data_IF_685428658688
#
_entry.id   IF_685428658688
#
_cell.length_a   1.000
_cell.length_b   1.000
_cell.length_c   1.000
_cell.angle_alpha   90.00
_cell.angle_beta   90.00
_cell.angle_gamma   90.00
#
_symmetry.space_group_name_H-M   'P 1'
#
loop_
_entity.id
_entity.type
_entity.pdbx_description
1 polymer ?
#
# COMPACT_ATOMS: atom_id res chain seq x y z
N UNK A 1 7.74 -8.50 11.22
CA UNK A 1 8.34 -9.49 10.92
C UNK A 1 9.25 -9.67 9.34
N UNK A 2 10.85 -9.62 9.54
CA UNK A 2 10.74 -9.48 8.06
C UNK A 2 11.41 -10.93 7.46
N UNK A 3 11.04 -11.57 6.10
CA UNK A 3 10.84 -12.94 5.62
C UNK A 3 11.66 -12.69 4.71
N UNK A 4 12.21 -13.85 4.32
CA UNK A 4 13.46 -14.23 3.44
C UNK A 4 13.10 -14.37 1.79
N UNK A 5 13.17 -14.35 0.60
CA UNK A 5 12.74 -14.46 -0.68
C UNK A 5 11.76 -15.88 -0.46
N UNK A 6 12.84 -16.45 -0.26
CA UNK A 6 11.99 -18.08 -0.50
C UNK A 6 10.83 -18.59 0.76
N UNK A 7 10.64 -17.78 2.15
CA UNK A 7 9.52 -17.33 2.76
C UNK A 7 8.44 -16.85 1.79
N UNK A 8 8.58 -15.84 1.49
CA UNK A 8 7.62 -14.99 0.65
C UNK A 8 7.20 -15.62 -0.19
N UNK A 9 7.98 -16.78 -1.28
CA UNK A 9 7.91 -17.46 -2.12
C UNK A 9 6.38 -18.48 -1.52
N UNK A 10 7.11 -19.58 -0.36
CA UNK A 10 6.35 -20.55 0.24
C UNK A 10 5.06 -19.48 0.50
N UNK A 11 4.87 -18.62 0.94
CA UNK A 11 3.51 -18.09 1.32
C UNK A 11 2.46 -17.24 0.32
N UNK A 12 3.04 -16.52 -0.80
CA UNK A 12 2.17 -16.02 -1.61
C UNK A 12 1.99 -17.12 -2.47
N UNK A 13 2.67 -18.01 -2.74
CA UNK A 13 2.65 -19.09 -3.76
C UNK A 13 3.17 -18.41 -5.57
N UNK A 14 3.91 -17.35 -5.12
CA UNK A 14 4.64 -16.41 -6.27
C UNK A 14 5.97 -17.08 -6.62
N UNK A 15 6.18 -17.61 -8.03
CA UNK A 15 7.31 -18.24 -8.33
C UNK A 15 8.73 -17.28 -8.29
N UNK A 16 9.63 -17.88 -7.65
CA UNK A 16 10.79 -16.51 -7.28
C UNK A 16 11.32 -16.25 -8.55
N UNK A 17 11.44 -16.62 -9.17
CA UNK A 17 11.63 -15.67 -10.82
C UNK A 17 10.41 -13.91 -11.17
N UNK A 18 9.29 -14.56 -10.65
CA UNK A 18 8.49 -13.37 -10.89
C UNK A 18 8.53 -12.22 -10.09
N UNK A 19 9.46 -12.90 -8.45
CA UNK A 19 9.25 -11.64 -7.26
C UNK A 19 10.46 -10.76 -7.77
N UNK A 20 11.61 -11.95 -8.48
CA UNK A 20 12.74 -11.46 -8.50
C UNK A 20 12.69 -10.28 -9.63
N UNK A 21 11.90 -10.46 -10.90
CA UNK A 21 11.48 -9.27 -11.90
C UNK A 21 10.52 -8.40 -11.18
N UNK A 22 9.58 -8.34 -10.28
CA UNK A 22 8.78 -7.09 -9.83
C UNK A 22 9.85 -6.12 -8.88
N UNK A 23 10.61 -6.78 -7.95
CA UNK A 23 12.09 -6.31 -7.22
C UNK A 23 12.68 -5.01 -8.64
N UNK A 24 13.21 -6.03 -9.67
CA UNK A 24 14.24 -5.27 -10.73
C UNK A 24 13.05 -3.98 -11.04
N UNK A 25 11.80 -4.63 -11.52
CA UNK A 25 11.34 -3.26 -12.28
C UNK A 25 10.84 -2.22 -11.14
N UNK A 26 11.16 -2.49 -9.49
CA UNK A 26 10.83 -1.21 -8.46
C UNK A 26 9.20 -1.51 -8.43
N UNK A 27 8.59 -2.37 -8.77
CA UNK A 27 7.16 -2.77 -8.13
C UNK A 27 7.26 -3.33 -7.01
N UNK A 28 8.31 -3.64 -6.19
CA UNK A 28 8.83 -4.00 -4.55
C UNK A 28 10.03 -3.70 -4.23
N UNK A 29 9.85 -2.95 -3.09
CA UNK A 29 11.07 -2.16 -3.01
C UNK A 29 11.49 -3.24 -1.32
N UNK A 30 12.41 -3.81 -1.46
CA UNK A 30 12.26 -4.95 0.13
C UNK A 30 13.46 -3.73 0.82
N UNK A 31 13.96 -4.24 2.26
CA UNK A 31 14.47 -4.20 2.32
C UNK A 31 16.37 -4.95 1.99
N UNK A 32 17.19 -4.66 2.77
CA UNK A 32 18.65 -5.35 1.98
C UNK A 32 19.62 -5.78 3.52
N UNK A 33 19.71 -6.82 3.62
CA UNK A 33 20.98 -7.34 5.00
C UNK A 33 21.42 -8.26 4.47
N UNK A 34 22.63 -7.83 4.53
CA UNK A 34 23.46 -9.06 4.27
C UNK A 34 23.86 -9.88 2.92
N UNK A 35 23.60 -8.94 2.16
CA UNK A 35 23.24 -9.11 0.11
C UNK A 35 22.03 -9.96 0.46
N UNK A 36 21.24 -10.07 1.28
CA UNK A 36 20.00 -10.80 0.82
C UNK A 36 18.67 -10.14 1.16
N UNK A 37 17.45 -10.15 0.19
CA UNK A 37 16.59 -8.90 0.23
C UNK A 37 15.77 -9.45 1.69
N UNK A 38 15.22 -8.87 2.26
CA UNK A 38 13.94 -9.33 3.67
C UNK A 38 12.58 -8.33 3.01
N UNK A 39 11.55 -8.93 3.27
CA UNK A 39 10.31 -8.41 2.85
C UNK A 39 9.64 -7.79 3.95
N UNK A 40 9.32 -7.03 4.26
CA UNK A 40 8.22 -6.94 5.37
C UNK A 40 6.33 -7.27 5.03
N UNK A 41 5.87 -6.72 6.35
CA UNK A 41 4.25 -7.30 5.62
C UNK A 41 3.49 -6.75 4.41
N UNK A 42 4.27 -5.43 4.21
CA UNK A 42 3.00 -4.93 3.46
C UNK A 42 4.03 -4.82 1.94
N UNK A 43 5.14 -5.48 2.16
CA UNK A 43 5.88 -5.87 0.76
C UNK A 43 4.93 -7.40 0.52
N UNK A 44 5.00 -8.14 1.48
CA UNK A 44 4.62 -9.55 1.02
C UNK A 44 2.81 -9.27 0.61
N UNK A 45 2.50 -8.23 1.28
CA UNK A 45 0.43 -7.59 0.47
C UNK A 45 0.81 -7.49 -0.69
N UNK A 46 2.31 -6.27 -0.89
CA UNK A 46 2.01 -5.83 -2.08
C UNK A 46 2.25 -6.63 -3.11
N UNK A 47 3.24 -7.48 -3.35
CA UNK A 47 3.05 -9.40 -3.94
C UNK A 47 2.02 -9.96 -4.03
N UNK A 48 1.59 -9.81 -3.57
CA UNK A 48 0.08 -10.38 -3.55
C UNK A 48 -0.58 -9.75 -4.31
N UNK A 49 -1.01 -8.65 -4.20
CA UNK A 49 -1.78 -7.57 -4.80
C UNK A 49 -1.50 -7.52 -6.14
N UNK A 50 0.01 -7.69 -6.58
CA UNK A 50 0.73 -7.42 -7.83
C UNK A 50 0.07 -9.13 -8.64
N UNK A 51 0.20 -9.95 -8.04
CA UNK A 51 -0.26 -11.31 -8.38
C UNK A 51 -1.87 -11.26 -8.90
N UNK A 52 -2.77 -10.57 -7.95
CA UNK A 52 -4.07 -10.60 -8.35
C UNK A 52 -4.54 -9.38 -9.33
N UNK A 53 -3.96 -8.29 -9.34
CA UNK A 53 -3.68 -7.31 -10.59
C UNK A 53 -3.39 -8.18 -12.09
N UNK A 54 -2.33 -8.95 -11.83
CA UNK A 54 -2.14 -10.00 -13.37
C UNK A 54 -2.98 -10.84 -13.60
N UNK A 55 -3.25 -12.11 -12.54
CA UNK A 55 -3.85 -13.21 -13.15
C UNK A 55 -5.50 -12.50 -13.03
N UNK A 56 -5.85 -12.23 -11.87
CA UNK A 56 -7.42 -12.09 -11.89
C UNK A 56 -7.97 -10.68 -12.72
N UNK A 57 -7.20 -9.28 -12.85
CA UNK A 57 -7.95 -8.45 -13.50
C UNK A 57 -7.38 -8.40 -14.80
N UNK A 58 -6.03 -9.16 -15.20
CA UNK A 58 -5.27 -8.77 -16.72
C UNK A 58 -4.82 -7.50 -16.85
N UNK A 59 -4.04 -7.16 -15.48
CA UNK A 59 -3.29 -5.56 -15.31
C UNK A 59 -2.23 -6.19 -16.27
N UNK A 60 -1.71 -5.60 -17.28
CA UNK A 60 -0.81 -6.25 -18.29
C UNK A 60 0.45 -5.39 -17.22
N UNK A 61 1.99 -5.47 -18.29
CA UNK A 61 3.67 -4.93 -17.08
C UNK A 61 3.46 -3.91 -17.90
N UNK A 62 3.04 -2.99 -18.79
CA UNK A 62 2.87 -1.75 -18.98
C UNK A 62 2.03 -0.60 -18.16
N UNK A 63 1.04 -1.58 -17.62
CA UNK A 63 -0.09 -0.96 -17.24
C UNK A 63 0.73 -1.01 -15.70
N UNK A 64 0.81 -2.28 -15.23
CA UNK A 64 1.10 -2.31 -13.33
C UNK A 64 1.97 -0.80 -13.35
N UNK A 65 2.68 0.18 -13.69
CA UNK A 65 3.52 0.70 -12.52
C UNK A 65 2.48 2.20 -12.63
N UNK A 66 1.45 1.88 -13.28
CA UNK A 66 0.50 3.24 -13.13
C UNK A 66 -0.36 2.76 -11.84
N UNK A 67 -1.02 1.54 -11.84
CA UNK A 67 -1.78 1.33 -11.38
C UNK A 67 -1.39 1.27 -9.75
N UNK A 68 0.06 0.78 -9.69
CA UNK A 68 0.61 0.64 -8.44
C UNK A 68 0.35 2.35 -7.51
N UNK A 69 1.28 3.06 -9.09
CA UNK A 69 1.18 4.55 -8.45
C UNK A 69 -0.22 4.85 -7.93
N UNK A 70 -0.84 4.81 -8.51
CA UNK A 70 -2.32 4.88 -8.02
C UNK A 70 -2.78 4.30 -6.87
N UNK A 71 -2.83 3.32 -6.55
CA UNK A 71 -2.93 2.56 -5.45
C UNK A 71 -1.42 3.35 -4.44
N UNK A 72 -0.48 3.31 -4.63
CA UNK A 72 -0.21 3.80 -3.26
C UNK A 72 -0.72 5.74 -2.94
N UNK A 73 -1.10 6.22 -3.96
CA UNK A 73 -1.49 7.36 -3.27
C UNK A 73 -3.12 7.55 -2.89
N UNK A 74 -3.66 6.15 -3.05
CA UNK A 74 -4.90 6.23 -1.98
C UNK A 74 -4.28 6.03 -0.83
N UNK A 75 -3.47 4.83 -0.50
CA UNK A 75 -3.09 4.44 0.56
C UNK A 75 -2.62 5.68 1.46
N UNK A 76 -1.73 6.34 0.75
CA UNK A 76 -1.25 7.77 1.14
C UNK A 76 -2.28 8.48 1.76
N UNK A 77 -3.04 8.61 1.07
CA UNK A 77 -4.45 9.65 1.68
C UNK A 77 -5.06 9.06 2.70
N UNK A 78 -5.28 7.81 2.87
CA UNK A 78 -5.95 7.02 3.87
C UNK A 78 -4.90 7.39 5.23
N UNK A 79 -3.93 7.17 5.41
CA UNK A 79 -2.75 7.11 6.46
C UNK A 79 -3.19 8.34 6.53
N UNK A 80 -2.83 9.48 5.33
CA UNK A 80 -2.76 10.92 6.36
C UNK A 80 -4.35 11.44 6.59
N UNK A 81 -5.34 10.95 6.24
CA UNK A 81 -6.58 10.90 7.10
C UNK A 81 -6.72 10.62 8.17
N UNK A 82 -5.92 9.64 9.05
CA UNK A 82 -6.20 8.89 10.02
C UNK A 82 -5.03 9.49 10.48
N UNK A 83 -4.56 9.89 10.70
CA UNK A 83 -3.32 10.68 11.16
C UNK A 83 -4.26 12.35 11.51
N UNK A 84 -4.92 12.80 10.70
CA UNK A 84 -5.51 13.95 10.86
C UNK A 84 -6.70 13.62 12.05
N UNK A 85 -7.45 12.21 11.78
CA UNK A 85 -8.14 12.30 12.72
C UNK A 85 -7.83 12.04 14.27
N UNK A 86 -6.71 11.43 14.53
CA UNK A 86 -6.06 11.43 15.46
C UNK A 86 -5.39 12.21 15.89
N UNK A 87 -4.99 13.16 15.73
CA UNK A 87 -4.87 14.71 15.89
C UNK A 87 -6.18 15.60 16.58
N UNK A 88 -7.03 15.92 15.57
CA UNK A 88 -7.90 15.83 15.86
C UNK A 88 -8.95 15.37 17.46
N UNK A 89 -8.67 14.07 17.57
CA UNK A 89 -9.36 13.67 18.68
C UNK A 89 -8.58 14.13 19.90
N UNK A 90 -6.80 14.65 19.94
CA UNK A 90 -6.32 14.77 21.09
C UNK A 90 -6.84 16.16 21.39
N UNK A 91 -7.41 17.20 20.34
CA UNK A 91 -7.84 18.59 20.59
C UNK A 91 -9.20 18.32 21.75
N UNK A 92 -9.23 20.03 22.64
CA UNK A 92 -10.24 20.12 23.29
C UNK A 92 -11.73 19.99 22.61
N UNK A 93 -12.49 19.19 22.99
CA UNK A 93 -14.01 19.09 22.79
C UNK A 93 -14.54 20.07 22.12
N UNK A 94 -14.39 21.38 22.37
CA UNK A 94 -15.38 22.83 21.95
C UNK A 94 -14.64 22.63 20.11
N UNK A 95 -13.12 22.21 19.99
CA UNK A 95 -12.38 22.38 18.65
C UNK A 95 -12.21 21.04 17.75
N UNK A 96 -12.84 20.25 18.61
CA UNK A 96 -12.36 19.27 18.61
C UNK A 96 -14.34 18.77 16.87
N UNK A 97 -15.12 18.92 18.04
CA UNK A 97 -16.83 18.96 17.00
C UNK A 97 -16.66 19.63 15.50
N UNK A 98 -15.97 20.76 15.72
CA UNK A 98 -15.89 21.92 14.93
C UNK A 98 -14.95 21.56 13.58
N UNK A 99 -14.00 20.60 13.91
CA UNK A 99 -13.14 19.91 13.36
C UNK A 99 -13.06 18.94 12.26
N UNK A 100 -14.12 18.02 13.30
CA UNK A 100 -14.25 16.78 12.58
C UNK A 100 -15.77 17.09 11.82
N UNK A 101 -16.46 17.96 12.15
CA UNK A 101 -17.65 18.47 11.09
C UNK A 101 -17.18 18.51 9.56
N UNK A 102 -15.99 19.77 9.73
CA UNK A 102 -15.92 19.95 8.35
C UNK A 102 -14.95 19.20 7.58
N UNK A 103 -14.16 18.44 8.10
CA UNK A 103 -13.58 17.10 7.25
C UNK A 103 -14.04 16.09 6.86
N UNK A 104 -15.54 15.85 7.52
CA UNK A 104 -16.66 15.01 7.19
C UNK A 104 -17.10 15.58 5.98
N UNK A 105 -17.57 16.97 5.93
CA UNK A 105 -18.15 17.42 5.00
C UNK A 105 -17.33 17.54 3.87
N UNK A 106 -16.10 17.95 3.58
CA UNK A 106 -15.04 18.24 2.88
C UNK A 106 -14.97 16.86 1.80
N UNK A 107 -14.86 15.48 2.88
CA UNK A 107 -15.20 14.33 2.33
C UNK A 107 -16.28 14.02 1.81
N UNK A 108 -17.82 14.32 1.98
CA UNK A 108 -18.35 14.20 1.46
C UNK A 108 -19.25 14.94 0.21
N UNK A 109 -18.42 16.00 0.06
CA UNK A 109 -18.39 16.40 -1.36
C UNK A 109 -18.04 16.13 -2.56
N UNK A 110 -16.43 15.63 -1.50
CA UNK A 110 -15.53 14.71 -3.27
C UNK A 110 -15.78 13.34 -3.12
N UNK A 111 -16.43 12.88 -1.83
CA UNK A 111 -16.64 11.27 -1.87
C UNK A 111 -17.88 11.26 -2.93
N UNK A 112 -18.65 12.30 -3.41
CA UNK A 112 -19.84 11.81 -4.38
C UNK A 112 -19.04 11.97 -6.04
N UNK A 113 -18.48 12.32 -6.34
CA UNK A 113 -17.58 12.51 -7.62
C UNK A 113 -17.88 11.79 -8.87
#
# INVERSE_FOLDING_TARGET
>A
MARTLAEVVATTEVAEAEIVAWVEQHWVLPGEQAGQWLFDESDVARISLIRELREDMDVNDDAMPVVLKLLDQVYGLRAALQEMQEAIQGLPDEHRQALQDRVQDVLRRHGQG
#
